data_IF_168726521295
#
_entry.id   IF_168726521295
#
_cell.length_a   1.000
_cell.length_b   1.000
_cell.length_c   1.000
_cell.angle_alpha   90.00
_cell.angle_beta   90.00
_cell.angle_gamma   90.00
#
_symmetry.space_group_name_H-M   'P 1'
#
loop_
_entity.id
_entity.type
_entity.pdbx_description
1 polymer ?
#
# COMPACT_ATOMS: atom_id res chain seq x y z
N UNK A 1 72.00 -1.92 -34.54
CA UNK A 1 71.63 -1.09 -33.11
C UNK A 1 70.20 -0.21 -33.61
N UNK A 2 69.68 0.26 -34.65
CA UNK A 2 68.57 0.86 -34.60
C UNK A 2 67.39 0.31 -35.28
N UNK A 3 67.23 -0.86 -35.55
CA UNK A 3 66.25 -1.68 -35.75
C UNK A 3 65.68 -2.26 -34.01
N UNK A 4 66.69 -2.73 -33.67
CA UNK A 4 66.09 -3.01 -32.23
C UNK A 4 65.32 -2.05 -31.64
N UNK A 5 65.75 -0.75 -31.36
CA UNK A 5 65.30 0.52 -30.76
C UNK A 5 64.09 0.44 -31.07
N UNK A 6 63.91 0.77 -32.35
CA UNK A 6 62.67 0.21 -33.66
C UNK A 6 61.42 -0.46 -32.91
N UNK A 7 61.83 -1.31 -32.78
CA UNK A 7 60.95 -2.71 -32.37
C UNK A 7 60.16 -2.47 -31.07
N UNK A 8 61.87 -1.95 -30.46
CA UNK A 8 61.21 -1.73 -28.66
C UNK A 8 60.09 -0.85 -28.69
N UNK A 9 60.02 0.42 -29.33
CA UNK A 9 59.28 1.19 -29.32
C UNK A 9 57.68 0.95 -30.04
N UNK A 10 58.16 0.78 -30.88
CA UNK A 10 56.47 -0.09 -31.59
C UNK A 10 55.97 -1.18 -30.53
N UNK A 11 56.69 -2.13 -30.09
CA UNK A 11 56.20 -3.03 -28.58
C UNK A 11 55.67 -2.01 -27.38
N UNK A 12 56.19 -1.01 -27.40
CA UNK A 12 55.77 0.08 -26.13
C UNK A 12 54.33 1.00 -26.84
N UNK A 13 54.43 1.37 -28.36
CA UNK A 13 53.05 2.18 -28.80
C UNK A 13 52.21 1.11 -28.56
N UNK A 14 52.35 0.18 -28.98
CA UNK A 14 51.05 -1.65 -29.29
C UNK A 14 50.59 -1.44 -27.98
N UNK A 15 51.40 -1.32 -26.87
CA UNK A 15 51.30 -1.98 -25.31
C UNK A 15 50.21 -0.71 -24.64
N UNK A 16 50.97 0.14 -25.46
CA UNK A 16 50.06 1.65 -24.55
C UNK A 16 48.60 1.40 -24.87
N UNK A 17 48.38 1.24 -26.46
CA UNK A 17 47.25 1.15 -27.21
C UNK A 17 45.92 0.35 -26.78
N UNK A 18 46.94 -0.57 -26.51
CA UNK A 18 45.96 -1.97 -25.92
C UNK A 18 45.44 -1.66 -24.69
N UNK A 19 46.28 -0.96 -23.60
CA UNK A 19 46.02 -0.59 -22.42
C UNK A 19 44.62 0.34 -22.67
N UNK A 20 45.18 1.42 -23.14
CA UNK A 20 43.87 2.33 -23.33
C UNK A 20 42.53 2.09 -23.81
N UNK A 21 42.32 1.25 -24.68
CA UNK A 21 41.50 0.73 -25.37
C UNK A 21 40.96 -0.21 -24.49
N UNK A 22 41.73 -0.44 -23.59
CA UNK A 22 40.38 -1.75 -22.49
C UNK A 22 40.13 -1.10 -21.78
N UNK A 23 41.05 -0.08 -20.86
CA UNK A 23 40.25 1.07 -20.29
C UNK A 23 39.27 1.97 -20.59
N UNK A 24 39.12 2.32 -22.29
CA UNK A 24 37.66 3.05 -22.30
C UNK A 24 36.82 1.86 -22.85
N UNK A 25 37.03 1.09 -23.19
CA UNK A 25 36.04 -0.22 -22.79
C UNK A 25 34.79 0.10 -21.83
N UNK A 26 36.29 -0.76 -20.66
CA UNK A 26 35.19 -0.48 -19.55
C UNK A 26 34.74 0.73 -19.04
N UNK A 27 35.18 1.97 -19.39
CA UNK A 27 34.80 3.27 -19.41
C UNK A 27 33.33 3.29 -20.06
N UNK A 28 33.68 2.70 -20.73
CA UNK A 28 31.94 2.54 -21.73
C UNK A 28 30.69 1.75 -21.44
N UNK A 29 31.18 1.09 -20.56
CA UNK A 29 30.34 0.31 -19.39
C UNK A 29 29.15 0.82 -18.15
N UNK A 30 30.00 2.13 -18.53
CA UNK A 30 29.27 2.47 -16.86
C UNK A 30 28.89 2.11 -15.51
N UNK A 31 29.98 1.01 -15.62
CA UNK A 31 29.55 -0.17 -14.12
C UNK A 31 29.92 1.01 -13.27
N UNK A 32 28.01 0.88 -12.31
CA UNK A 32 28.21 1.92 -11.16
C UNK A 32 28.36 0.73 -9.80
N UNK A 33 29.15 1.04 -8.95
CA UNK A 33 28.98 0.21 -8.01
C UNK A 33 28.22 1.03 -6.42
N UNK A 34 27.72 0.20 -6.25
CA UNK A 34 26.67 0.55 -5.10
C UNK A 34 27.09 0.42 -3.75
N UNK A 35 27.53 1.12 -3.20
CA UNK A 35 28.18 1.14 -1.67
C UNK A 35 26.55 1.11 -0.86
N UNK A 36 26.27 0.17 -0.15
CA UNK A 36 24.69 -0.25 0.97
C UNK A 36 25.03 0.09 2.05
N UNK A 37 25.46 1.27 2.76
CA UNK A 37 25.73 1.29 4.28
C UNK A 37 24.40 1.25 4.88
N UNK A 38 24.11 0.88 6.13
CA UNK A 38 23.16 0.57 6.95
C UNK A 38 23.62 1.59 8.34
N UNK A 39 22.63 2.28 8.17
CA UNK A 39 23.10 3.61 9.00
C UNK A 39 21.36 3.65 10.10
N UNK A 40 21.62 3.13 10.89
CA UNK A 40 20.25 3.24 11.56
C UNK A 40 20.68 4.45 12.37
N UNK A 41 19.24 5.44 12.75
CA UNK A 41 18.94 6.80 13.05
C UNK A 41 18.54 6.54 14.40
N UNK A 42 18.98 7.66 15.30
CA UNK A 42 18.24 7.82 16.50
C UNK A 42 16.81 7.89 16.73
N UNK A 43 16.30 8.45 15.69
CA UNK A 43 15.14 8.49 15.33
C UNK A 43 14.49 8.28 14.23
N UNK A 44 13.37 7.61 14.17
CA UNK A 44 12.99 7.16 12.27
C UNK A 44 11.04 7.95 12.42
N UNK A 45 11.10 8.76 10.83
CA UNK A 45 10.12 9.16 10.90
C UNK A 45 8.92 7.88 10.22
N UNK A 46 7.85 7.71 10.81
CA UNK A 46 7.13 6.78 10.42
C UNK A 46 6.37 6.87 9.15
N UNK A 47 6.39 5.75 8.38
CA UNK A 47 6.15 5.72 6.78
C UNK A 47 4.68 6.23 6.75
N UNK A 48 3.79 6.72 5.66
CA UNK A 48 2.51 6.79 5.52
C UNK A 48 1.71 5.38 5.40
N UNK A 49 0.65 5.09 6.22
CA UNK A 49 0.20 3.86 6.51
C UNK A 49 -1.01 3.96 5.56
N UNK A 50 -1.24 3.09 4.76
CA UNK A 50 -2.60 3.05 4.07
C UNK A 50 -3.33 2.02 4.29
N UNK A 51 -4.38 2.06 5.16
CA UNK A 51 -5.48 0.68 4.99
C UNK A 51 -7.00 0.66 4.61
N UNK A 52 -7.53 -0.51 3.95
CA UNK A 52 -8.11 -0.15 3.14
C UNK A 52 -9.44 -1.58 3.79
N UNK A 53 -10.82 -0.75 3.83
CA UNK A 53 -12.15 -1.78 4.44
C UNK A 53 -12.79 -2.31 3.11
N UNK A 54 -12.69 -3.26 2.66
CA UNK A 54 -13.30 -3.97 1.06
C UNK A 54 -14.83 -3.73 1.36
N UNK A 55 -15.32 -2.98 2.73
CA UNK A 55 -17.08 -3.16 2.82
C UNK A 55 -17.07 -1.62 3.68
N UNK A 56 -16.48 -0.36 2.84
CA UNK A 56 -16.30 0.63 3.18
C UNK A 56 -17.98 1.53 3.74
N UNK A 57 -19.05 0.63 3.88
CA UNK A 57 -20.27 1.09 4.10
C UNK A 57 -20.64 0.59 5.54
N UNK A 58 -21.52 1.24 6.24
CA UNK A 58 -22.61 1.16 6.90
C UNK A 58 -24.03 -0.07 6.75
N UNK A 59 -23.54 -1.48 6.93
CA UNK A 59 -24.67 -2.05 6.22
C UNK A 59 -26.65 -1.44 7.13
N UNK A 60 -26.38 -1.05 8.31
CA UNK A 60 -27.39 -0.78 8.88
C UNK A 60 -27.85 0.51 8.22
N UNK A 61 -27.52 1.27 7.84
CA UNK A 61 -28.03 2.56 6.47
C UNK A 61 -28.61 2.16 5.63
N UNK A 62 -28.09 1.07 4.67
CA UNK A 62 -28.38 0.81 3.56
C UNK A 62 -29.29 -0.46 3.71
N UNK A 63 -29.61 -1.29 4.89
CA UNK A 63 -30.46 -2.33 4.60
C UNK A 63 -31.64 -2.23 5.26
N UNK A 64 -31.57 -1.17 5.84
CA UNK A 64 -33.07 -0.13 6.92
C UNK A 64 -33.27 0.93 6.01
N UNK A 65 -32.62 1.31 4.66
CA UNK A 65 -32.93 2.48 4.35
C UNK A 65 -33.71 2.30 3.09
N UNK A 66 -34.02 3.27 1.95
CA UNK A 66 -34.38 2.93 0.62
C UNK A 66 -33.95 1.73 -0.35
N UNK A 67 -33.15 0.96 -0.10
CA UNK A 67 -32.44 -0.21 -0.94
C UNK A 67 -32.44 -1.35 0.21
N UNK A 68 -33.61 -2.48 -0.63
CA UNK A 68 -33.20 -3.45 0.76
C UNK A 68 -32.11 -4.33 0.25
N UNK A 69 -31.51 -4.66 1.17
CA UNK A 69 -30.16 -5.74 1.27
C UNK A 69 -30.90 -6.97 0.73
N UNK A 70 -30.29 -7.58 -0.27
CA UNK A 70 -30.67 -8.63 -1.01
C UNK A 70 -30.24 -9.88 0.35
N UNK A 71 -30.93 -10.90 0.50
CA UNK A 71 -30.55 -11.67 1.63
C UNK A 71 -30.27 -13.39 1.62
N UNK A 72 -29.40 -14.01 2.35
CA UNK A 72 -28.58 -14.74 1.63
C UNK A 72 -29.52 -16.01 1.11
N UNK A 73 -30.15 -16.22 1.64
CA UNK A 73 -31.34 -17.46 0.34
C UNK A 73 -31.50 -17.16 -1.29
N UNK A 74 -31.62 -15.68 -1.73
CA UNK A 74 -30.86 -15.03 -3.05
C UNK A 74 -29.88 -15.37 -3.41
N UNK A 75 -29.14 -15.15 -2.76
CA UNK A 75 -27.83 -14.91 -2.83
C UNK A 75 -27.00 -16.70 -3.19
N UNK A 76 -27.41 -17.67 -2.79
CA UNK A 76 -26.84 -19.08 -2.73
C UNK A 76 -27.37 -19.10 -4.29
N UNK A 77 -27.63 -18.84 -5.27
CA UNK A 77 -27.95 -19.29 -6.67
C UNK A 77 -27.17 -18.36 -7.33
N UNK A 78 -26.32 -17.50 -7.14
CA UNK A 78 -25.87 -16.32 -7.69
C UNK A 78 -24.07 -16.70 -7.03
N UNK A 79 -23.72 -16.77 -5.76
CA UNK A 79 -22.12 -16.98 -5.33
C UNK A 79 -22.12 -18.13 -4.59
N UNK A 80 -21.17 -18.85 -5.05
CA UNK A 80 -20.78 -20.24 -4.44
C UNK A 80 -19.39 -19.70 -3.27
N UNK A 81 -19.72 -20.62 -2.06
CA UNK A 81 -18.74 -20.58 -1.06
C UNK A 81 -17.02 -20.37 -1.35
N UNK A 82 -16.82 -21.00 -3.12
CA UNK A 82 -15.63 -21.13 -3.46
C UNK A 82 -15.05 -19.50 -3.66
N UNK A 83 -15.97 -18.61 -4.19
CA UNK A 83 -16.23 -17.43 -4.41
C UNK A 83 -15.51 -16.24 -3.26
N UNK A 84 -15.60 -16.74 -1.93
CA UNK A 84 -16.14 -16.03 -1.27
C UNK A 84 -15.81 -16.92 0.65
N UNK A 85 -14.77 -17.55 0.29
CA UNK A 85 -13.94 -19.12 1.39
C UNK A 85 -14.50 -17.90 2.76
N UNK A 86 -14.28 -16.64 3.23
CA UNK A 86 -13.95 -15.81 4.32
C UNK A 86 -15.05 -15.51 4.80
N UNK A 87 -16.66 -15.60 4.35
CA UNK A 87 -18.02 -15.39 4.29
C UNK A 87 -18.75 -16.02 4.84
N UNK A 88 -18.52 -18.36 4.14
CA UNK A 88 -19.01 -18.71 4.80
C UNK A 88 -18.54 -19.17 5.95
N UNK A 89 -19.62 -20.26 6.45
CA UNK A 89 -19.21 -20.54 7.91
C UNK A 89 -18.26 -22.02 7.42
N UNK A 90 -17.12 -21.96 7.92
CA UNK A 90 -15.96 -23.45 8.07
C UNK A 90 -17.17 -24.77 7.61
N UNK A 91 -17.14 -24.40 8.54
CA UNK A 91 -17.85 -26.23 9.33
C UNK A 91 -19.23 -26.70 8.24
N UNK A 92 -20.34 -25.52 7.90
CA UNK A 92 -21.60 -25.83 7.28
C UNK A 92 -21.46 -25.41 5.68
N UNK A 93 -20.12 -24.73 4.97
CA UNK A 93 -20.42 -24.20 3.78
C UNK A 93 -21.18 -23.39 3.40
N UNK A 94 -22.32 -23.30 4.32
CA UNK A 94 -23.13 -22.08 4.07
C UNK A 94 -23.05 -20.52 4.59
N UNK A 95 -23.77 -19.85 3.60
CA UNK A 95 -23.89 -18.13 4.71
C UNK A 95 -24.80 -17.97 5.49
N UNK A 96 -24.32 -17.52 6.59
CA UNK A 96 -24.86 -16.79 7.96
C UNK A 96 -26.62 -16.42 7.70
N UNK A 97 -27.04 -17.13 8.47
CA UNK A 97 -28.93 -16.69 8.32
C UNK A 97 -29.02 -15.52 8.37
N UNK A 98 -28.16 -14.65 8.74
CA UNK A 98 -28.65 -13.49 8.78
C UNK A 98 -27.86 -12.27 8.04
N UNK A 99 -26.52 -12.83 7.71
CA UNK A 99 -26.37 -12.31 5.89
C UNK A 99 -26.41 -11.86 4.76
N UNK A 100 -26.78 -10.64 4.36
CA UNK A 100 -27.33 -9.54 4.14
C UNK A 100 -26.28 -8.72 3.00
N UNK A 101 -26.26 -8.60 1.87
CA UNK A 101 -25.90 -8.17 0.88
C UNK A 101 -26.64 -6.99 0.26
N UNK A 102 -25.43 -5.98 -0.28
CA UNK A 102 -26.14 -4.66 -1.04
C UNK A 102 -25.29 -4.96 -2.66
N UNK A 103 -25.71 -4.74 -3.23
CA UNK A 103 -25.49 -4.64 -4.75
C UNK A 103 -24.84 -3.01 -4.78
N UNK A 104 -23.85 -2.68 -4.16
CA UNK A 104 -22.94 -1.31 -4.27
C UNK A 104 -22.72 -0.65 -5.90
N UNK A 105 -22.43 -1.47 -7.14
CA UNK A 105 -22.80 -1.03 -8.16
C UNK A 105 -24.13 -0.46 -8.68
N UNK A 106 -24.92 -1.21 -8.78
CA UNK A 106 -25.67 -0.79 -9.11
C UNK A 106 -26.59 0.17 -8.88
N UNK A 107 -26.61 0.63 -7.09
CA UNK A 107 -27.13 1.44 -6.46
C UNK A 107 -26.08 2.77 -6.90
N UNK A 108 -24.82 2.77 -7.27
CA UNK A 108 -24.16 3.72 -7.38
C UNK A 108 -24.36 4.14 -8.85
N UNK A 109 -24.65 3.70 -9.90
CA UNK A 109 -24.76 3.46 -11.35
C UNK A 109 -26.18 4.48 -11.20
N UNK A 110 -27.15 4.85 -10.42
CA UNK A 110 -28.38 4.63 -10.68
C UNK A 110 -28.27 6.03 -9.59
N UNK A 111 -27.60 6.62 -8.59
CA UNK A 111 -27.01 7.46 -7.33
C UNK A 111 -25.70 8.22 -7.51
N UNK A 112 -25.66 9.54 -7.76
CA UNK A 112 -24.09 9.99 -7.39
C UNK A 112 -24.42 10.49 -5.50
N UNK A 113 -23.64 9.99 -5.07
CA UNK A 113 -23.30 10.23 -3.55
C UNK A 113 -22.60 11.90 -2.97
N UNK A 114 -23.22 12.69 -2.63
CA UNK A 114 -22.77 14.14 -2.53
C UNK A 114 -21.74 13.63 -1.29
N UNK A 115 -20.63 14.44 -1.20
CA UNK A 115 -19.74 14.25 0.23
C UNK A 115 -20.42 14.01 1.22
N UNK A 116 -21.32 14.67 1.79
CA UNK A 116 -22.10 14.94 2.93
C UNK A 116 -22.40 13.17 3.23
N UNK A 117 -23.61 12.35 2.23
CA UNK A 117 -24.16 11.57 2.36
C UNK A 117 -23.25 10.48 2.27
N UNK A 118 -22.05 11.17 1.67
CA UNK A 118 -20.56 9.63 1.61
C UNK A 118 -20.12 9.83 2.99
N UNK A 119 -20.06 11.15 4.01
CA UNK A 119 -19.36 10.67 5.09
C UNK A 119 -20.63 10.15 5.92
N UNK A 120 -21.85 10.28 5.75
CA UNK A 120 -23.02 9.31 6.67
C UNK A 120 -22.85 7.83 6.71
N UNK A 121 -22.78 7.69 4.84
CA UNK A 121 -22.64 6.20 4.89
C UNK A 121 -21.55 5.32 5.13
N UNK A 122 -20.04 5.95 5.06
CA UNK A 122 -19.20 5.43 5.73
C UNK A 122 -19.08 4.60 6.76
N UNK A 123 -18.67 3.50 6.74
CA UNK A 123 -18.42 2.70 8.11
C UNK A 123 -17.21 4.00 8.96
N UNK A 124 -17.81 4.16 10.46
CA UNK A 124 -16.18 4.75 11.26
C UNK A 124 -15.11 4.30 11.49
N UNK A 125 -14.05 4.71 11.06
CA UNK A 125 -12.92 4.12 11.00
C UNK A 125 -12.45 3.41 12.63
N UNK A 126 -12.76 3.88 13.70
CA UNK A 126 -12.83 3.37 14.74
C UNK A 126 -13.77 1.63 14.49
N UNK A 127 -14.19 1.21 13.80
CA UNK A 127 -14.57 0.59 13.98
C UNK A 127 -14.37 -0.74 12.88
N UNK A 128 -13.19 -0.55 12.75
CA UNK A 128 -12.69 -1.63 12.00
C UNK A 128 -10.80 -1.48 12.03
N UNK A 129 -10.50 -0.22 12.14
CA UNK A 129 -9.24 -0.40 12.60
C UNK A 129 -8.94 0.38 13.64
N UNK A 130 -7.82 -0.40 14.53
CA UNK A 130 -6.93 -0.13 15.88
C UNK A 130 -5.97 0.13 15.66
N UNK A 131 -4.66 1.05 16.22
CA UNK A 131 -3.65 1.10 15.56
C UNK A 131 -2.69 1.25 16.87
N UNK A 132 -1.50 0.47 17.32
CA UNK A 132 -0.80 0.96 18.68
C UNK A 132 0.56 0.84 18.07
N UNK A 133 0.92 2.07 18.32
CA UNK A 133 2.37 2.06 18.11
C UNK A 133 3.48 1.17 19.13
N UNK A 134 3.67 0.44 19.20
CA UNK A 134 5.03 0.00 20.44
C UNK A 134 6.15 0.24 19.95
N UNK A 135 7.13 0.67 21.07
CA UNK A 135 8.24 0.71 21.34
C UNK A 135 8.72 0.49 23.16
N UNK A 136 10.03 0.80 22.66
CA UNK A 136 10.12 0.30 24.40
C UNK A 136 10.09 1.19 25.42
N UNK A 137 9.91 3.13 24.88
CA UNK A 137 9.47 4.24 25.89
C UNK A 137 8.09 3.94 26.07
N UNK A 138 6.92 3.02 25.16
CA UNK A 138 5.62 2.79 25.65
C UNK A 138 4.83 2.27 24.23
N UNK A 139 3.72 2.22 24.87
CA UNK A 139 2.68 2.28 23.84
C UNK A 139 1.48 3.41 24.09
N UNK A 140 1.50 3.69 22.30
CA UNK A 140 0.76 4.70 22.08
C UNK A 140 -0.20 4.40 21.04
N UNK A 141 -1.62 5.27 20.97
CA UNK A 141 -2.87 4.66 19.67
C UNK A 141 -1.82 5.67 18.70
N UNK A 142 -2.39 5.36 17.46
CA UNK A 142 -1.43 6.29 16.53
C UNK A 142 -3.02 7.25 16.22
N UNK A 143 -2.30 8.46 15.96
CA UNK A 143 -3.60 9.27 15.44
C UNK A 143 -4.42 9.21 14.44
N UNK A 144 -5.53 9.02 14.51
CA UNK A 144 -6.77 8.88 13.48
C UNK A 144 -7.70 10.16 13.19
N UNK A 145 -7.20 11.57 13.62
CA UNK A 145 -8.17 12.67 13.17
C UNK A 145 -7.84 13.17 11.88
N UNK A 146 -6.73 12.86 11.39
CA UNK A 146 -5.83 13.66 10.03
C UNK A 146 -5.75 12.53 9.13
N UNK A 147 -7.02 11.99 8.94
CA UNK A 147 -6.89 10.93 7.98
C UNK A 147 -7.61 11.18 6.21
N UNK A 148 -6.47 10.79 5.77
CA UNK A 148 -6.45 11.02 4.16
C UNK A 148 -7.19 10.33 3.74
N UNK A 149 -8.24 10.51 2.88
CA UNK A 149 -9.20 9.14 1.91
C UNK A 149 -8.70 9.19 0.33
N UNK A 150 -8.24 8.04 0.27
CA UNK A 150 -7.87 7.66 -1.07
C UNK A 150 -9.26 7.71 -2.01
N UNK A 151 -8.59 7.31 -3.34
CA UNK A 151 -9.47 7.21 -4.73
C UNK A 151 -10.73 6.16 -4.46
N UNK A 152 -11.60 6.13 -4.73
CA UNK A 152 -12.52 5.34 -4.60
C UNK A 152 -11.96 3.94 -5.75
N UNK A 153 -11.68 2.89 -5.83
CA UNK A 153 -11.56 2.14 -6.77
C UNK A 153 -11.67 0.93 -6.16
N UNK A 154 -12.72 0.41 -7.09
CA UNK A 154 -13.21 -1.33 -7.12
C UNK A 154 -13.26 -1.80 -8.21
N UNK A 155 -12.25 -2.45 -8.72
CA UNK A 155 -12.29 -3.74 -9.73
C UNK A 155 -13.86 -4.84 -9.45
N UNK A 156 -14.42 -4.41 -8.42
CA UNK A 156 -15.31 -5.40 -7.58
C UNK A 156 -17.07 -4.68 -6.85
N UNK A 157 -17.51 -5.55 -7.19
CA UNK A 157 -18.41 -5.25 -6.81
C UNK A 157 -19.01 -4.87 -5.31
N UNK A 158 -17.82 -4.41 -4.93
CA UNK A 158 -17.62 -3.81 -3.28
C UNK A 158 -17.47 -2.30 -3.79
N UNK A 159 -18.14 -1.95 -2.15
CA UNK A 159 -17.44 -0.31 -2.03
C UNK A 159 -16.35 -0.33 -0.73
N UNK A 160 -15.25 -0.67 -1.49
CA UNK A 160 -14.03 -0.74 -0.42
C UNK A 160 -13.27 1.04 -0.28
N UNK A 161 -13.01 1.35 0.75
CA UNK A 161 -12.72 2.94 0.84
C UNK A 161 -11.85 2.29 1.61
N UNK A 162 -10.07 3.39 1.28
CA UNK A 162 -8.99 3.17 1.55
C UNK A 162 -9.26 4.32 2.66
N UNK A 163 -7.99 4.48 3.58
CA UNK A 163 -7.56 5.83 4.60
C UNK A 163 -5.81 5.65 4.68
N UNK A 164 -5.34 6.67 4.65
CA UNK A 164 -3.60 6.89 4.93
C UNK A 164 -3.77 7.76 6.01
N UNK A 165 -3.10 6.94 7.21
CA UNK A 165 -2.66 8.09 8.01
C UNK A 165 -0.99 8.39 7.88
N UNK A 166 -0.61 9.34 8.71
CA UNK A 166 0.99 9.95 8.79
C UNK A 166 1.34 10.37 7.59
N UNK A 167 0.51 10.67 6.58
CA UNK A 167 0.88 11.31 5.34
C UNK A 167 0.90 12.43 4.89
N UNK A 168 1.83 13.25 4.56
CA UNK A 168 2.19 14.49 3.42
C UNK A 168 1.15 14.78 2.47
N UNK A 169 0.57 14.13 1.69
CA UNK A 169 0.17 14.05 0.59
C UNK A 169 -1.36 15.06 0.88
N UNK A 170 -1.37 16.21 0.43
CA UNK A 170 -2.47 17.53 0.50
C UNK A 170 -2.05 18.11 1.71
N UNK A 171 -1.19 18.15 2.55
CA UNK A 171 -0.59 18.21 3.68
C UNK A 171 1.09 18.90 3.75
N UNK A 172 1.16 19.46 3.35
CA UNK A 172 2.74 19.69 2.99
C UNK A 172 3.21 20.45 4.70
N UNK A 173 2.61 21.08 5.73
CA UNK A 173 2.92 21.33 6.49
C UNK A 173 3.00 20.56 8.08
N UNK A 174 2.83 19.41 7.19
CA UNK A 174 2.52 18.00 8.67
C UNK A 174 3.50 17.77 8.70
N UNK A 175 3.98 17.92 10.50
CA UNK A 175 5.17 16.80 10.62
C UNK A 175 4.91 15.50 11.36
N UNK A 176 5.26 14.99 10.74
CA UNK A 176 5.26 13.58 10.40
C UNK A 176 5.55 12.68 11.85
N UNK A 177 5.03 11.52 12.52
CA UNK A 177 5.23 11.05 13.67
C UNK A 177 6.64 10.21 13.64
N UNK A 178 7.47 10.54 14.21
CA UNK A 178 8.59 9.84 14.61
C UNK A 178 8.35 8.98 15.63
N UNK A 179 9.48 7.86 15.67
CA UNK A 179 9.42 6.93 16.35
C UNK A 179 11.32 6.60 16.93
N UNK A 180 11.74 6.81 18.41
CA UNK A 180 12.71 6.64 18.52
C UNK A 180 13.49 5.83 18.37
N UNK A 181 14.67 5.46 18.15
CA UNK A 181 15.26 4.10 18.39
C UNK A 181 15.61 3.85 19.81
N UNK A 182 15.79 2.70 20.72
CA UNK A 182 16.04 2.47 21.70
C UNK A 182 16.67 1.32 22.04
N UNK A 183 18.06 1.51 22.40
CA UNK A 183 19.06 0.85 22.91
C UNK A 183 19.55 1.07 23.73
N UNK A 184 18.69 0.92 24.79
CA UNK A 184 19.40 0.03 25.92
C UNK A 184 18.47 -1.26 26.56
N UNK A 185 18.65 -2.11 26.35
CA UNK A 185 18.77 -3.17 27.36
C UNK A 185 19.93 -4.27 27.26
#
# INVERSE_FOLDING_TARGET
MRHLKLVVVVGCIGGFLYQTISFLQYYWTYAVVVDIQTIAPEEFSIPAITFCNDNGINPRYFCNGPIKCIMANMIKTIFNCSMGQLICIMVTLKFPRDFRTIPYSDYLKKKNLSPSELKFLKKPVEDFFSCRIVSSAGQRNCKTDDLLIGSYYSDSNFFGVCYTINSRWSQPDKVLEKIKRSDSK
#
